data_IF_506219868021
#
_entry.id   IF_506219868021
#
_cell.length_a   1.000
_cell.length_b   1.000
_cell.length_c   1.000
_cell.angle_alpha   90.00
_cell.angle_beta   90.00
_cell.angle_gamma   90.00
#
_symmetry.space_group_name_H-M   'P 1'
#
loop_
_entity.id
_entity.type
_entity.pdbx_description
1 polymer ?
#
# COMPACT_ATOMS: atom_id res chain seq x y z
N UNK A 1 0.00 11.58 -18.40
CA UNK A 1 0.16 10.79 -17.12
C UNK A 1 -1.13 9.52 -16.79
N UNK A 2 -0.88 8.34 -16.82
CA UNK A 2 -1.84 7.30 -16.51
C UNK A 2 -2.86 7.28 -15.56
N UNK A 3 -3.67 8.57 -15.27
CA UNK A 3 -4.69 8.58 -14.33
C UNK A 3 -5.53 7.43 -14.13
N UNK A 4 -5.63 6.58 -15.41
CA UNK A 4 -6.33 5.22 -15.13
C UNK A 4 -5.88 4.30 -14.07
N UNK A 5 -4.22 3.98 -14.66
CA UNK A 5 -4.03 3.05 -13.99
C UNK A 5 -3.80 3.25 -12.59
N UNK A 6 -3.44 4.44 -11.73
CA UNK A 6 -3.54 4.59 -10.49
C UNK A 6 -5.11 4.05 -9.77
N UNK A 7 -6.39 4.55 -10.55
CA UNK A 7 -7.52 4.53 -9.78
C UNK A 7 -8.15 2.90 -9.94
N UNK A 8 -7.20 1.97 -11.04
CA UNK A 8 -7.43 0.52 -11.46
C UNK A 8 -6.63 -0.02 -10.20
N UNK A 9 -5.08 0.06 -10.04
CA UNK A 9 -4.33 -0.21 -8.69
C UNK A 9 -5.38 -0.32 -7.74
N UNK A 10 -5.62 0.97 -7.04
CA UNK A 10 -6.33 1.12 -6.05
C UNK A 10 -7.32 0.62 -5.87
N UNK A 11 -8.14 0.27 -6.52
CA UNK A 11 -9.54 -0.63 -6.54
C UNK A 11 -8.87 -2.03 -6.72
N UNK A 12 -8.24 -2.38 -7.21
CA UNK A 12 -7.91 -3.94 -7.41
C UNK A 12 -7.05 -4.37 -6.08
N UNK A 13 -6.49 -3.53 -5.52
CA UNK A 13 -5.41 -3.46 -3.84
C UNK A 13 -7.06 -3.81 -2.75
N UNK A 14 -7.89 -2.79 -3.16
CA UNK A 14 -9.06 -3.20 -2.09
C UNK A 14 -9.88 -3.84 -2.39
N UNK A 15 -10.08 -4.74 -3.02
CA UNK A 15 -10.72 -5.96 -3.51
C UNK A 15 -9.83 -6.77 -3.33
N UNK A 16 -8.99 -6.98 -3.41
CA UNK A 16 -7.83 -8.35 -2.73
C UNK A 16 -8.20 -8.15 -1.31
N UNK A 17 -8.12 -6.96 -0.64
CA UNK A 17 -8.05 -7.11 0.32
C UNK A 17 -9.88 -7.38 1.51
N UNK A 18 -10.56 -7.05 0.75
CA UNK A 18 -11.78 -7.41 0.91
C UNK A 18 -12.18 -9.12 0.51
N UNK A 19 -11.45 -10.10 -0.62
CA UNK A 19 -11.68 -10.81 -0.45
C UNK A 19 -11.06 -11.59 0.68
N UNK A 20 -9.40 -10.93 0.74
CA UNK A 20 -8.37 -11.77 1.32
C UNK A 20 -9.39 -11.86 2.87
N UNK A 21 -9.94 -10.88 3.38
CA UNK A 21 -10.43 -10.85 4.46
C UNK A 21 -11.93 -11.79 4.50
N UNK A 22 -12.50 -11.71 3.86
CA UNK A 22 -13.61 -12.75 3.70
C UNK A 22 -13.50 -14.18 3.85
N UNK A 23 -12.54 -14.54 3.13
CA UNK A 23 -11.72 -15.76 3.27
C UNK A 23 -11.03 -16.13 4.77
N UNK A 24 -10.73 -15.12 5.50
CA UNK A 24 -10.36 -15.14 6.56
C UNK A 24 -10.98 -15.82 8.01
N UNK A 25 -10.98 -16.73 8.10
CA UNK A 25 -12.00 -17.51 9.25
C UNK A 25 -12.03 -16.79 10.98
N UNK A 26 -10.64 -15.88 11.13
CA UNK A 26 -10.99 -14.63 12.44
C UNK A 26 -11.28 -13.30 12.10
N UNK A 27 -12.32 -12.78 12.53
CA UNK A 27 -12.56 -11.75 12.43
C UNK A 27 -11.63 -10.84 13.46
N UNK A 28 -10.43 -10.65 13.18
CA UNK A 28 -9.15 -9.96 14.27
C UNK A 28 -9.10 -8.86 13.55
N UNK A 29 -8.70 -8.06 14.72
CA UNK A 29 -8.87 -6.23 14.51
C UNK A 29 -8.16 -5.85 13.51
N UNK A 30 -6.58 -6.91 13.08
CA UNK A 30 -5.53 -6.74 11.85
C UNK A 30 -6.46 -6.93 10.92
N UNK A 31 -7.02 -7.84 10.62
CA UNK A 31 -8.00 -8.00 9.25
C UNK A 31 -8.75 -6.68 8.67
N UNK A 32 -9.31 -6.23 9.90
CA UNK A 32 -10.62 -4.59 9.72
C UNK A 32 -9.31 -3.51 9.31
N UNK A 33 -7.87 -4.09 10.11
CA UNK A 33 -7.57 -2.48 9.82
C UNK A 33 -6.50 -2.79 8.52
N UNK A 34 -6.52 -4.04 8.03
CA UNK A 34 -5.58 -4.13 6.37
C UNK A 34 -6.71 -3.71 5.86
N UNK A 35 -7.99 -4.19 6.03
CA UNK A 35 -8.62 -3.36 5.11
C UNK A 35 -8.90 -2.20 4.86
N UNK A 36 -8.98 -1.33 5.80
CA UNK A 36 -9.14 -0.06 5.97
C UNK A 36 -8.12 0.94 5.62
N UNK A 37 -6.51 0.24 5.85
CA UNK A 37 -5.06 0.68 5.23
C UNK A 37 -5.58 0.79 3.59
N UNK A 38 -6.22 -0.42 2.82
CA UNK A 38 -6.41 -1.21 1.53
C UNK A 38 -7.18 0.30 0.94
N UNK A 39 -8.24 0.68 2.10
CA UNK A 39 -9.25 1.39 1.44
C UNK A 39 -8.33 2.97 1.19
N UNK A 40 -8.16 3.17 2.31
CA UNK A 40 -7.26 4.56 2.21
C UNK A 40 -6.49 4.59 0.91
N UNK A 41 -5.58 3.44 0.86
CA UNK A 41 -4.62 3.55 -0.21
C UNK A 41 -5.59 3.52 -1.99
N UNK A 42 -6.88 2.89 -1.82
CA UNK A 42 -7.88 3.22 -2.91
C UNK A 42 -7.56 4.60 -3.14
N UNK A 43 -8.84 5.39 -1.92
CA UNK A 43 -9.51 6.75 -2.03
C UNK A 43 -8.02 7.64 -2.21
N UNK A 44 -7.00 7.28 -1.70
CA UNK A 44 -5.78 8.32 -1.83
C UNK A 44 -5.41 8.30 -3.75
N UNK A 45 -5.36 6.73 -4.38
CA UNK A 45 -5.08 6.59 -5.94
C UNK A 45 -6.12 7.65 -6.10
N UNK A 46 -7.23 7.20 -6.17
CA UNK A 46 -8.49 8.10 -6.93
C UNK A 46 -8.38 9.43 -6.96
N UNK A 47 -7.78 10.21 -5.69
CA UNK A 47 -7.80 11.76 -5.53
C UNK A 47 -6.50 12.04 -6.46
N UNK A 48 -5.77 11.79 -6.51
CA UNK A 48 -4.07 11.80 -7.32
C UNK A 48 -4.84 11.24 -8.50
N UNK A 49 -5.79 10.42 -9.09
CA UNK A 49 -6.50 10.50 -10.15
C UNK A 49 -7.32 11.56 -11.01
N UNK A 50 -8.37 11.73 -9.95
CA UNK A 50 -9.00 13.25 -10.68
C UNK A 50 -8.28 14.22 -10.54
N UNK A 51 -7.71 14.39 -9.34
CA UNK A 51 -7.50 16.02 -9.34
C UNK A 51 -5.19 15.64 -9.50
N UNK A 52 -5.26 16.16 -11.35
CA UNK A 52 -4.07 16.10 -11.55
C UNK A 52 -2.63 17.27 -10.94
N UNK A 53 -1.58 16.45 -10.65
CA UNK A 53 -0.55 17.54 -9.96
C UNK A 53 -0.77 18.87 -11.12
N UNK A 54 -0.62 20.07 -10.70
CA UNK A 54 -0.51 21.01 -11.47
C UNK A 54 -2.13 21.86 -11.96
N UNK A 55 -2.65 21.06 -11.27
CA UNK A 55 -4.23 22.00 -11.28
C UNK A 55 -4.81 23.32 -10.35
N UNK A 56 -5.43 23.66 -10.02
CA UNK A 56 -5.61 24.71 -9.06
C UNK A 56 -5.92 24.24 -7.94
N UNK A 57 -6.45 22.79 -8.07
CA UNK A 57 -6.77 21.84 -7.11
C UNK A 57 -5.56 20.75 -6.33
N UNK A 58 -4.00 21.65 -6.37
CA UNK A 58 -2.87 20.32 -6.05
C UNK A 58 -2.80 20.31 -4.81
N UNK A 59 -3.66 21.04 -3.47
CA UNK A 59 -3.64 20.54 -2.48
C UNK A 59 -4.63 18.97 -2.21
N UNK A 60 -5.80 18.61 -3.11
CA UNK A 60 -6.43 17.30 -3.11
C UNK A 60 -5.21 16.03 -4.08
N UNK A 61 -4.32 16.78 -4.57
CA UNK A 61 -3.23 15.69 -5.13
C UNK A 61 -2.57 15.62 -4.23
N UNK A 62 -1.92 16.31 -3.09
CA UNK A 62 -0.79 15.79 -2.22
C UNK A 62 -1.34 15.28 -1.12
N UNK A 63 -2.65 15.44 -0.61
CA UNK A 63 -3.63 14.88 0.13
C UNK A 63 -3.61 13.64 0.11
N UNK A 64 -4.27 13.26 -1.51
CA UNK A 64 -4.60 11.99 -2.20
C UNK A 64 -3.26 10.92 -2.31
N UNK A 65 -2.18 11.78 -2.76
CA UNK A 65 -0.81 10.76 -2.84
C UNK A 65 -0.36 10.87 -1.32
N UNK A 66 -0.24 11.60 -0.02
CA UNK A 66 -0.47 10.93 1.16
C UNK A 66 -1.40 10.01 1.49
N UNK A 67 -2.43 9.90 1.36
CA UNK A 67 -3.20 8.85 1.69
C UNK A 67 -3.03 7.48 0.95
N UNK A 68 -2.78 7.45 -0.04
CA UNK A 68 -1.98 6.68 -1.13
C UNK A 68 -1.16 5.81 -0.76
N UNK A 69 0.23 6.53 0.03
CA UNK A 69 1.32 6.02 0.52
C UNK A 69 1.40 5.62 1.60
N UNK A 70 0.13 6.32 2.39
CA UNK A 70 0.50 5.92 4.20
C UNK A 70 -0.40 4.65 3.97
N UNK A 71 -1.89 4.71 3.30
CA UNK A 71 -2.77 3.36 3.18
C UNK A 71 -1.71 2.49 3.04
N UNK A 72 -1.20 2.15 1.74
CA UNK A 72 -0.65 1.08 0.96
C UNK A 72 0.94 0.76 1.92
N UNK A 73 1.27 1.19 2.35
CA UNK A 73 2.34 0.77 3.11
C UNK A 73 1.97 0.19 4.35
N UNK A 74 1.09 0.90 5.18
CA UNK A 74 0.64 0.10 6.33
C UNK A 74 -0.43 -1.33 6.30
N UNK A 75 -0.50 -1.18 4.86
CA UNK A 75 -1.59 -2.02 4.56
C UNK A 75 -0.16 -3.36 4.08
N UNK A 76 0.93 -3.44 3.71
CA UNK A 76 2.27 -3.74 3.71
C UNK A 76 2.50 -4.26 4.85
N UNK A 77 2.61 -3.28 5.60
CA UNK A 77 2.50 -3.80 7.41
C UNK A 77 2.36 -4.83 8.12
N UNK A 78 0.91 -4.57 7.96
CA UNK A 78 0.20 -5.07 8.63
C UNK A 78 -0.35 -6.63 8.10
N UNK A 79 -0.70 -6.89 7.02
CA UNK A 79 -0.55 -7.66 6.34
C UNK A 79 0.98 -8.96 6.26
N UNK A 80 2.00 -8.28 6.43
CA UNK A 80 3.36 -8.51 6.51
C UNK A 80 3.51 -9.20 7.85
N UNK A 81 3.08 -8.55 9.16
CA UNK A 81 2.68 -9.18 10.43
C UNK A 81 1.83 -10.36 10.40
N UNK A 82 0.33 -10.06 10.53
CA UNK A 82 -0.83 -10.58 9.95
C UNK A 82 -0.09 -11.92 9.85
N UNK A 83 0.43 -12.06 8.73
CA UNK A 83 0.54 -12.88 7.76
C UNK A 83 0.75 -14.31 8.28
N UNK A 84 2.07 -14.32 9.29
CA UNK A 84 2.14 -15.35 10.13
C UNK A 84 1.33 -16.37 10.83
N UNK A 85 0.30 -16.09 11.17
CA UNK A 85 -0.77 -16.43 11.60
C UNK A 85 -1.22 -17.45 10.94
N UNK A 86 -1.14 -17.17 9.15
CA UNK A 86 -1.88 -18.05 8.41
C UNK A 86 -0.30 -18.98 7.91
N UNK A 87 0.48 -19.67 8.49
CA UNK A 87 1.56 -19.98 8.02
C UNK A 87 2.52 -19.88 7.40
N UNK A 88 2.05 -17.77 6.99
CA UNK A 88 3.54 -17.64 6.14
C UNK A 88 4.96 -17.57 6.62
N UNK A 89 6.13 -17.39 5.80
CA UNK A 89 6.97 -17.96 6.35
C UNK A 89 7.99 -16.23 6.41
N UNK A 90 9.18 -16.68 7.64
CA UNK A 90 9.14 -15.71 8.27
C UNK A 90 9.94 -14.41 7.57
N UNK A 91 10.52 -15.15 5.97
CA UNK A 91 11.09 -13.79 4.97
C UNK A 91 9.84 -13.24 4.22
N UNK A 92 8.76 -13.92 3.86
CA UNK A 92 7.47 -13.05 3.49
C UNK A 92 6.99 -12.22 5.03
N UNK A 93 7.06 -12.17 6.11
CA UNK A 93 6.68 -11.48 7.01
C UNK A 93 7.60 -10.32 7.02
N UNK A 94 9.11 -10.38 6.97
CA UNK A 94 9.72 -9.77 7.49
C UNK A 94 9.91 -8.55 5.99
N UNK A 95 9.67 -9.60 4.74
CA UNK A 95 9.73 -8.41 3.27
C UNK A 95 8.36 -7.50 3.69
N UNK A 96 7.37 -7.85 4.44
CA UNK A 96 6.21 -6.98 4.49
C UNK A 96 6.37 -5.46 5.39
N UNK A 97 7.15 -6.31 6.20
CA UNK A 97 7.65 -5.17 7.23
C UNK A 97 8.61 -4.23 6.65
N UNK A 98 9.38 -4.41 6.22
CA UNK A 98 10.52 -3.85 5.62
C UNK A 98 10.38 -3.06 4.25
N UNK A 99 9.60 -3.26 3.97
CA UNK A 99 8.96 -2.45 2.68
C UNK A 99 8.20 -1.45 2.92
N UNK A 100 7.21 -1.95 3.89
CA UNK A 100 6.19 -0.79 4.21
C UNK A 100 7.14 0.15 4.98
N UNK A 101 7.99 -0.25 6.17
CA UNK A 101 8.79 0.52 6.80
C UNK A 101 9.89 1.70 5.71
N UNK A 102 10.06 0.95 4.74
CA UNK A 102 10.83 1.70 4.16
C UNK A 102 9.96 2.78 3.21
N UNK A 103 9.15 2.28 2.68
CA UNK A 103 7.86 3.26 1.91
C UNK A 103 7.40 4.57 2.90
N UNK A 104 7.30 4.07 4.29
CA UNK A 104 6.66 5.29 5.26
C UNK A 104 8.29 6.42 5.36
N UNK A 105 9.46 5.80 5.85
CA UNK A 105 10.56 6.67 5.98
C UNK A 105 10.98 7.26 4.64
N UNK A 106 10.53 6.69 3.69
CA UNK A 106 10.56 8.07 1.78
C UNK A 106 10.16 8.71 2.30
N UNK A 107 8.64 8.92 2.68
CA UNK A 107 7.59 9.67 2.55
C UNK A 107 8.02 10.49 4.03
N UNK A 108 7.97 10.53 4.94
CA UNK A 108 9.27 11.32 6.39
C UNK A 108 10.41 12.03 5.48
N UNK A 109 10.85 11.59 4.70
CA UNK A 109 12.06 12.08 3.77
C UNK A 109 11.35 13.42 2.84
N UNK A 110 10.46 12.60 2.11
CA UNK A 110 9.39 13.64 1.25
C UNK A 110 8.90 14.96 2.36
N UNK A 111 8.43 14.38 3.34
CA UNK A 111 7.88 15.40 4.18
C UNK A 111 8.80 16.58 4.65
N UNK A 112 10.28 16.06 5.23
CA UNK A 112 10.87 17.10 5.79
C UNK A 112 11.54 17.53 5.03
N UNK A 113 12.07 17.26 4.04
CA UNK A 113 12.33 17.88 2.56
C UNK A 113 11.79 18.98 1.87
N UNK A 114 10.54 18.94 1.88
CA UNK A 114 9.72 19.72 1.19
C UNK A 114 9.45 20.62 2.16
N UNK A 115 9.16 20.71 4.01
CA UNK A 115 9.18 21.63 4.45
C UNK A 115 10.73 22.42 4.96
N UNK A 116 11.46 21.58 4.82
CA UNK A 116 13.27 22.69 4.66
C UNK A 116 13.31 23.42 3.72
N UNK A 117 12.66 23.34 2.03
CA UNK A 117 12.68 23.91 0.86
C UNK A 117 14.36 23.45 0.38
N UNK A 118 14.80 22.29 0.88
CA UNK A 118 15.71 22.00 0.41
C UNK A 118 15.35 20.83 -0.67
N UNK A 119 16.10 20.55 -1.61
CA UNK A 119 15.97 19.72 -2.54
C UNK A 119 17.23 19.01 -2.84
N UNK A 120 17.09 17.86 -1.95
CA UNK A 120 18.36 17.40 -1.62
C UNK A 120 18.65 16.08 -2.21
N UNK A 121 17.18 15.65 -2.63
CA UNK A 121 17.06 14.36 -3.37
C UNK A 121 15.78 15.06 -4.61
N UNK A 122 15.84 14.23 -5.38
CA UNK A 122 14.99 14.78 -6.79
C UNK A 122 13.89 13.98 -6.13
N UNK A 123 13.16 14.64 -5.87
CA UNK A 123 11.26 14.69 -5.56
C UNK A 123 10.64 13.05 -6.29
N UNK A 124 10.85 13.37 -7.58
CA UNK A 124 10.42 12.22 -7.97
C UNK A 124 11.03 10.28 -7.98
N UNK A 125 12.00 10.58 -7.03
CA UNK A 125 13.23 9.34 -6.75
C UNK A 125 12.60 9.22 -5.62
N UNK A 126 12.06 9.84 -4.21
CA UNK A 126 11.63 9.51 -3.25
C UNK A 126 10.06 8.86 -3.54
N UNK A 127 9.16 10.25 -4.43
CA UNK A 127 8.16 9.09 -4.30
C UNK A 127 7.60 8.25 -5.09
N UNK A 128 8.60 7.25 -6.27
CA UNK A 128 8.97 6.27 -6.34
C UNK A 128 9.32 5.23 -4.86
N UNK A 129 10.41 5.55 -4.31
CA UNK A 129 10.73 5.51 -3.49
C UNK A 129 9.50 4.86 -2.45
N UNK A 130 8.32 5.62 -2.21
CA UNK A 130 7.31 5.18 -1.47
C UNK A 130 6.46 4.53 -2.45
N UNK A 131 6.12 4.65 -3.30
CA UNK A 131 4.86 3.69 -4.14
C UNK A 131 5.63 2.46 -4.43
N UNK A 132 6.98 2.19 -5.04
CA UNK A 132 7.30 0.79 -5.31
C UNK A 132 7.46 -0.21 -4.49
N UNK A 133 7.57 0.06 -3.30
CA UNK A 133 7.83 -0.82 -2.30
C UNK A 133 5.67 -1.58 -1.93
N UNK A 134 4.82 -0.86 -1.94
CA UNK A 134 3.47 -1.26 -2.21
C UNK A 134 3.33 -2.26 -3.21
N UNK A 135 3.25 -1.96 -4.45
CA UNK A 135 3.59 -2.65 -5.61
C UNK A 135 4.66 -3.93 -5.36
N UNK A 136 5.36 -3.70 -4.67
CA UNK A 136 6.35 -5.16 -4.87
C UNK A 136 6.11 -6.01 -3.31
N UNK A 137 5.46 -5.67 -2.08
CA UNK A 137 4.52 -6.34 -1.09
C UNK A 137 3.30 -7.10 -2.03
N UNK A 138 2.65 -6.18 -2.94
CA UNK A 138 1.26 -7.17 -3.32
C UNK A 138 1.68 -8.00 -4.29
N UNK A 139 2.72 -7.87 -5.39
CA UNK A 139 3.41 -9.27 -5.99
C UNK A 139 3.81 -10.23 -4.93
N UNK A 140 4.30 -10.46 -4.42
CA UNK A 140 4.93 -10.62 -3.28
C UNK A 140 3.93 -12.01 -2.52
N UNK A 141 2.78 -11.31 -1.90
CA UNK A 141 1.25 -11.49 -1.53
C UNK A 141 0.83 -12.27 -2.66
N UNK A 142 0.51 -11.87 -3.96
CA UNK A 142 -0.08 -12.39 -5.07
C UNK A 142 0.67 -13.81 -4.83
N UNK A 143 2.45 -13.95 -5.49
CA UNK A 143 2.79 -15.32 -5.69
C UNK A 143 2.90 -16.01 -4.33
N UNK A 144 2.47 -15.72 -3.04
CA UNK A 144 2.64 -16.31 -1.90
C UNK A 144 1.42 -16.94 -1.84
N UNK A 145 0.28 -16.70 -2.17
CA UNK A 145 -1.39 -17.33 -2.44
C UNK A 145 -1.32 -18.34 -3.73
N UNK A 146 -0.82 -17.99 -5.10
CA UNK A 146 -0.60 -18.71 -5.71
C UNK A 146 -0.19 -19.76 -6.01
N UNK A 147 1.14 -19.78 -4.97
CA UNK A 147 1.90 -20.82 -4.85
C UNK A 147 1.48 -22.07 -3.45
N UNK A 148 0.54 -21.89 -2.86
CA UNK A 148 -0.24 -22.56 -1.56
C UNK A 148 -1.08 -23.31 -2.46
N UNK A 149 -1.65 -22.92 -3.92
CA UNK A 149 -3.18 -23.57 -4.09
C UNK A 149 -4.57 -23.17 -3.63
N UNK A 150 -5.61 -23.69 -4.26
CA UNK A 150 -6.93 -24.17 -3.64
C UNK A 150 -7.48 -24.66 -2.35
N UNK A 151 -6.06 -25.85 -1.85
CA UNK A 151 -6.87 -27.06 -1.57
C UNK A 151 -6.25 -26.64 0.10
N UNK A 152 -6.30 -25.05 0.51
CA UNK A 152 -6.49 -25.19 1.77
C UNK A 152 -7.44 -24.30 2.62
N UNK A 153 -8.61 -24.20 2.13
CA UNK A 153 -9.73 -23.68 2.59
C UNK A 153 -10.73 -24.59 2.69
N UNK A 154 -10.83 -25.67 2.33
CA UNK A 154 -11.33 -26.96 2.95
C UNK A 154 -10.97 -27.36 4.02
N UNK A 155 -11.14 -27.05 4.98
CA UNK A 155 -10.75 -28.01 6.39
C UNK A 155 -11.36 -27.14 7.71
#
# INVERSE_FOLDING_TARGET
MNIGAFMVHGSLFLAGAVVLARASPTKHWTVRAFVAAAAANAAGNILVGVFPSGSAQAHWHVLGAGLAIVGGNTAAIIGGAGSGRFGATTAFRRAGMLLGAFGIACLLILIVDGAGGSTVLPVGLVERGAVYPIIAWELLAAMAILRRGPDTFGG
#
